data_IF_115127084190
#
_entry.id   IF_115127084190
#
_cell.length_a   1.000
_cell.length_b   1.000
_cell.length_c   1.000
_cell.angle_alpha   90.00
_cell.angle_beta   90.00
_cell.angle_gamma   90.00
#
_symmetry.space_group_name_H-M   'P 1'
#
loop_
_entity.id
_entity.type
_entity.pdbx_description
1 polymer ?
#
# COMPACT_ATOMS: atom_id res chain seq x y z
N UNK A 1 -7.45 9.88 -8.72
CA UNK A 1 -8.51 9.66 -9.25
C UNK A 1 -8.44 8.15 -8.21
N UNK A 2 -9.80 7.66 -7.42
CA UNK A 2 -9.96 6.24 -6.70
C UNK A 2 -11.32 5.47 -7.22
N UNK A 3 -11.59 5.66 -8.43
CA UNK A 3 -13.11 5.20 -8.93
C UNK A 3 -13.02 3.85 -8.99
N UNK A 4 -11.73 3.50 -8.93
CA UNK A 4 -11.47 1.94 -9.18
C UNK A 4 -11.82 1.44 -11.13
N UNK A 5 -12.63 0.06 -10.66
CA UNK A 5 -12.68 -0.56 -12.05
C UNK A 5 -13.75 -0.05 -12.31
N UNK A 6 -14.78 0.96 -12.28
CA UNK A 6 -16.30 1.39 -12.60
C UNK A 6 -16.43 1.63 -13.81
N UNK A 7 -15.09 1.95 -14.74
CA UNK A 7 -15.06 2.70 -16.27
C UNK A 7 -14.60 2.14 -16.97
N UNK A 8 -14.13 0.40 -16.76
CA UNK A 8 -13.41 -0.61 -17.85
C UNK A 8 -12.46 -1.08 -17.38
N UNK A 9 -11.30 -1.64 -18.39
CA UNK A 9 -10.29 -2.17 -18.08
C UNK A 9 -9.18 -1.36 -18.42
N UNK A 10 -8.32 -0.93 -17.39
CA UNK A 10 -6.88 0.02 -17.99
C UNK A 10 -6.12 -1.21 -18.52
N UNK A 11 -6.01 -0.88 -19.26
CA UNK A 11 -4.98 -1.89 -20.45
C UNK A 11 -3.36 -1.12 -20.46
N UNK A 12 -2.98 0.18 -19.62
CA UNK A 12 -1.69 0.53 -20.10
C UNK A 12 -1.72 2.13 -18.66
N UNK A 13 -0.70 2.07 -18.06
CA UNK A 13 -0.28 3.70 -17.37
C UNK A 13 0.35 4.08 -17.74
N UNK A 14 0.64 5.45 -17.82
CA UNK A 14 2.02 6.39 -18.10
C UNK A 14 2.12 7.04 -16.71
N UNK A 15 3.22 6.73 -15.71
CA UNK A 15 3.56 7.61 -14.61
C UNK A 15 4.84 8.59 -14.99
N UNK A 16 4.62 9.87 -13.78
CA UNK A 16 6.16 10.32 -13.64
C UNK A 16 6.98 9.59 -12.74
N UNK A 17 8.26 9.43 -13.03
CA UNK A 17 9.25 8.75 -12.04
C UNK A 17 10.21 9.90 -11.40
N UNK A 18 10.50 9.83 -10.09
CA UNK A 18 11.37 10.50 -9.50
C UNK A 18 12.57 10.18 -9.36
N UNK A 19 14.15 11.01 -9.42
CA UNK A 19 15.23 9.81 -9.02
C UNK A 19 15.24 9.69 -7.18
N UNK A 20 15.32 8.28 -7.13
CA UNK A 20 15.86 7.88 -5.90
C UNK A 20 16.20 6.72 -5.75
N UNK A 21 17.36 6.79 -5.87
CA UNK A 21 18.50 5.50 -5.81
C UNK A 21 18.78 4.87 -4.64
N UNK A 22 18.91 5.67 -3.56
CA UNK A 22 19.05 5.15 -2.20
C UNK A 22 18.00 6.22 -1.16
N UNK A 23 18.05 5.23 -0.03
CA UNK A 23 17.50 5.65 0.80
C UNK A 23 17.41 5.39 2.33
N UNK A 24 17.81 5.73 3.06
CA UNK A 24 18.09 5.29 4.72
C UNK A 24 16.71 4.75 5.30
N UNK A 25 16.06 3.21 5.62
CA UNK A 25 15.51 2.75 5.97
C UNK A 25 15.11 1.21 6.60
N UNK A 26 14.31 0.79 6.76
CA UNK A 26 14.02 -0.38 7.46
C UNK A 26 13.26 -0.50 8.53
N UNK A 27 13.04 -1.36 9.39
CA UNK A 27 12.22 -2.06 10.11
C UNK A 27 13.13 -1.48 11.83
N UNK A 28 11.78 -0.86 12.51
CA UNK A 28 12.54 -0.87 13.97
C UNK A 28 11.67 -1.71 14.43
N UNK A 29 12.13 -2.69 15.36
CA UNK A 29 11.13 -3.51 16.37
C UNK A 29 10.91 -3.37 18.21
N UNK A 30 10.22 -3.25 18.37
CA UNK A 30 9.66 -2.41 19.57
C UNK A 30 8.71 -3.68 20.74
N UNK A 31 8.93 -3.62 21.94
CA UNK A 31 7.86 -4.45 23.12
C UNK A 31 6.74 -3.56 22.59
N UNK A 32 5.62 -4.58 22.61
CA UNK A 32 4.14 -4.08 22.60
C UNK A 32 3.59 -3.40 24.22
N UNK A 33 3.70 -2.02 23.61
CA UNK A 33 2.79 -0.58 24.79
C UNK A 33 2.53 -0.05 24.01
N UNK A 34 0.99 0.21 24.31
CA UNK A 34 0.35 1.14 23.50
C UNK A 34 1.31 2.87 23.64
N UNK A 35 1.56 2.92 24.67
CA UNK A 35 2.22 4.57 24.47
C UNK A 35 3.44 4.12 23.50
N UNK A 36 4.24 3.10 23.31
CA UNK A 36 5.20 3.02 21.83
C UNK A 36 4.64 3.14 20.59
N UNK A 37 3.35 2.74 20.17
CA UNK A 37 2.80 3.02 19.26
C UNK A 37 1.95 4.57 18.98
N UNK A 38 1.43 4.80 20.19
CA UNK A 38 1.45 6.55 20.24
C UNK A 38 2.79 7.49 19.92
N UNK A 39 3.89 7.24 20.76
CA UNK A 39 5.00 7.77 20.09
C UNK A 39 5.50 7.94 19.01
N UNK A 40 5.21 6.63 18.14
CA UNK A 40 5.94 6.15 16.47
C UNK A 40 4.58 6.99 15.80
N UNK A 41 3.37 7.29 16.08
CA UNK A 41 2.40 7.69 15.39
C UNK A 41 2.50 9.66 15.34
N UNK A 42 2.67 9.71 16.78
CA UNK A 42 2.91 11.18 16.87
C UNK A 42 4.38 11.52 15.98
N UNK A 43 5.46 10.71 15.88
CA UNK A 43 6.88 11.24 15.17
C UNK A 43 6.29 11.21 13.78
N UNK A 44 5.38 10.15 13.47
CA UNK A 44 5.12 10.45 11.99
C UNK A 44 4.39 11.40 11.48
N UNK A 45 3.52 12.03 12.47
CA UNK A 45 2.71 13.04 11.83
C UNK A 45 3.69 14.56 12.32
N UNK A 46 4.75 14.46 12.82
CA UNK A 46 5.52 15.64 13.39
C UNK A 46 6.55 15.63 12.51
N UNK A 47 7.10 14.46 11.80
CA UNK A 47 8.16 14.23 10.97
C UNK A 47 8.08 14.80 9.48
N UNK A 48 9.19 15.31 8.65
CA UNK A 48 9.57 16.05 7.57
C UNK A 48 8.13 15.21 6.45
N UNK A 49 8.45 15.61 5.36
CA UNK A 49 7.72 15.03 3.97
C UNK A 49 9.05 13.97 3.63
N UNK A 50 10.39 14.18 3.84
CA UNK A 50 10.98 12.95 3.44
C UNK A 50 10.78 11.87 4.16
N UNK A 51 10.32 11.77 5.07
CA UNK A 51 9.77 10.49 5.82
C UNK A 51 8.85 9.80 5.69
N UNK A 52 8.69 8.40 5.72
CA UNK A 52 7.22 7.35 5.62
C UNK A 52 7.41 6.59 6.66
N UNK A 53 6.68 6.43 7.33
CA UNK A 53 6.07 5.38 8.04
C UNK A 53 4.94 4.58 8.16
N UNK A 54 5.06 3.28 8.26
CA UNK A 54 3.70 2.59 8.66
C UNK A 54 4.20 1.49 10.39
N UNK A 55 3.65 1.64 10.92
CA UNK A 55 3.45 1.16 12.67
C UNK A 55 2.50 -0.24 12.31
N UNK A 56 2.71 -1.13 12.76
CA UNK A 56 2.31 -2.95 12.73
C UNK A 56 2.19 -3.30 13.98
N UNK A 57 1.34 -3.52 14.39
CA UNK A 57 0.91 -4.74 15.48
C UNK A 57 1.08 -5.97 15.30
N UNK A 58 1.79 -6.72 15.61
CA UNK A 58 1.37 -8.37 15.00
C UNK A 58 1.85 -9.17 16.52
N UNK A 59 1.93 -10.46 15.82
CA UNK A 59 3.02 -11.77 16.78
C UNK A 59 3.82 -11.33 16.12
N UNK A 60 4.58 -11.45 17.03
CA UNK A 60 6.16 -11.62 16.56
C UNK A 60 6.34 -13.01 15.71
N UNK A 61 7.41 -12.89 14.67
CA UNK A 61 7.43 -14.30 13.41
C UNK A 61 8.95 -15.03 14.50
N UNK A 62 9.29 -16.14 14.14
CA UNK A 62 10.35 -16.78 14.52
C UNK A 62 11.14 -16.73 14.06
N UNK A 63 12.23 -15.23 14.03
CA UNK A 63 13.46 -14.48 12.83
C UNK A 63 14.24 -14.62 14.30
N UNK A 64 15.43 -14.34 13.47
CA UNK A 64 16.79 -14.48 14.89
C UNK A 64 16.96 -13.17 14.91
N UNK A 65 16.89 -11.90 14.46
CA UNK A 65 16.80 -10.67 14.64
C UNK A 65 15.96 -9.90 15.68
N UNK A 66 15.12 -11.31 16.48
CA UNK A 66 14.43 -11.07 17.66
C UNK A 66 14.54 -11.82 18.68
N UNK A 67 14.62 -11.27 20.13
CA UNK A 67 14.91 -12.14 21.14
C UNK A 67 13.77 -12.84 20.88
N UNK A 68 14.33 -14.68 21.72
CA UNK A 68 13.56 -16.01 21.80
C UNK A 68 12.43 -15.94 22.13
N UNK A 69 12.30 -15.10 23.28
CA UNK A 69 11.20 -14.97 24.54
C UNK A 69 10.22 -14.14 23.94
N UNK A 70 10.17 -13.40 22.85
CA UNK A 70 9.03 -12.66 22.15
C UNK A 70 7.89 -13.46 21.01
N UNK A 71 9.21 -14.36 20.32
CA UNK A 71 8.18 -15.26 19.95
C UNK A 71 6.86 -15.30 19.54
N UNK A 72 6.11 -15.22 18.67
CA UNK A 72 4.54 -15.30 19.33
C UNK A 72 4.11 -14.37 19.96
N UNK A 73 4.67 -13.84 20.73
CA UNK A 73 3.76 -12.14 21.30
C UNK A 73 3.69 -11.16 20.93
N UNK A 74 2.78 -10.74 21.00
CA UNK A 74 2.84 -9.11 20.39
C UNK A 74 3.66 -8.45 20.68
N UNK A 75 4.36 -7.50 18.98
CA UNK A 75 5.52 -6.64 19.30
C UNK A 75 4.82 -5.49 18.37
N UNK A 76 5.48 -4.62 18.24
CA UNK A 76 5.26 -3.42 17.33
C UNK A 76 6.31 -2.93 16.11
N UNK A 77 6.27 -3.40 15.68
CA UNK A 77 7.16 -3.12 13.88
C UNK A 77 6.70 -1.73 13.34
N UNK A 78 7.89 -0.71 13.21
CA UNK A 78 7.44 0.67 12.50
C UNK A 78 8.60 0.41 11.53
N UNK A 79 7.81 0.25 10.04
CA UNK A 79 8.32 0.09 8.98
C UNK A 79 8.71 2.14 8.83
N UNK A 80 10.26 1.94 8.83
CA UNK A 80 10.44 3.66 8.22
C UNK A 80 11.32 3.60 6.97
N UNK A 81 11.35 5.22 6.22
CA UNK A 81 12.39 5.41 5.14
C UNK A 81 11.96 6.74 5.23
N UNK A 82 13.65 6.99 4.93
CA UNK A 82 13.92 8.65 5.20
C UNK A 82 14.20 8.63 3.21
N UNK A 83 13.92 9.01 2.58
CA UNK A 83 13.72 9.33 0.94
C UNK A 83 14.81 10.72 0.88
N UNK A 84 15.28 11.43 1.71
CA UNK A 84 15.99 12.65 1.77
C UNK A 84 17.63 12.10 1.46
N UNK A 85 18.30 13.11 1.64
CA UNK A 85 19.69 13.24 1.93
C UNK A 85 20.31 12.16 2.81
N UNK A 86 20.99 11.24 2.90
CA UNK A 86 21.62 10.07 4.10
C UNK A 86 21.74 11.21 5.27
N UNK A 87 22.32 12.32 5.23
CA UNK A 87 23.11 13.20 6.34
C UNK A 87 22.31 13.39 7.55
N UNK A 88 21.01 13.11 6.39
CA UNK A 88 19.65 14.28 7.50
C UNK A 88 18.77 12.74 8.22
N UNK A 89 19.04 11.40 7.65
CA UNK A 89 18.47 10.13 7.90
C UNK A 89 18.45 10.30 9.47
N UNK A 90 19.52 10.42 10.38
CA UNK A 90 19.67 10.19 11.79
C UNK A 90 18.89 11.32 12.62
N UNK A 91 19.17 12.48 12.10
CA UNK A 91 18.12 13.45 12.79
C UNK A 91 16.41 13.25 12.52
N UNK A 92 16.33 12.89 11.38
CA UNK A 92 14.53 12.55 11.04
C UNK A 92 14.65 11.68 11.54
N UNK A 93 14.84 10.28 11.88
CA UNK A 93 14.96 8.98 12.32
C UNK A 93 14.75 8.79 13.95
N UNK A 94 15.75 10.04 14.64
CA UNK A 94 16.01 9.71 16.01
C UNK A 94 14.66 9.66 16.85
N UNK A 95 13.62 10.47 16.98
CA UNK A 95 12.28 10.40 17.10
C UNK A 95 11.41 9.18 16.99
N UNK A 96 11.55 8.05 16.31
CA UNK A 96 11.80 6.93 16.02
C UNK A 96 11.96 5.66 16.54
N UNK A 97 13.34 5.77 16.93
CA UNK A 97 14.41 5.22 17.84
C UNK A 97 14.25 4.91 19.03
N UNK A 98 13.81 6.81 19.26
CA UNK A 98 13.39 6.21 21.42
C UNK A 98 11.84 6.52 21.43
N UNK A 99 10.99 5.71 20.43
CA UNK A 99 9.55 5.99 20.98
C UNK A 99 9.44 4.46 21.94
N UNK A 100 10.53 3.68 22.34
CA UNK A 100 9.92 2.89 23.43
C UNK A 100 11.73 2.03 23.26
N UNK A 101 11.04 0.57 24.61
CA UNK A 101 11.98 0.02 24.49
C UNK A 101 12.48 -1.50 23.19
N UNK A 102 13.30 -0.89 22.49
CA UNK A 102 13.64 -1.51 21.40
C UNK A 102 14.25 -2.68 21.56
N UNK A 103 13.81 -3.98 20.39
CA UNK A 103 14.07 -5.33 20.38
C UNK A 103 14.93 -5.18 19.25
N UNK A 104 14.98 -4.67 18.15
CA UNK A 104 15.99 -4.54 17.13
C UNK A 104 15.63 -3.50 16.36
N UNK A 105 17.59 -2.75 15.44
CA UNK A 105 16.99 -1.83 14.70
C UNK A 105 17.94 -2.58 13.29
N UNK A 106 17.10 -2.48 12.42
CA UNK A 106 17.46 -2.77 10.71
C UNK A 106 17.42 -1.73 10.13
N UNK A 107 17.51 -0.75 10.14
CA UNK A 107 17.25 0.11 9.51
C UNK A 107 19.12 0.88 8.94
N UNK A 108 19.12 0.99 8.20
CA UNK A 108 19.80 1.46 7.34
C UNK A 108 20.12 2.10 5.56
N UNK A 109 21.20 2.53 5.31
CA UNK A 109 21.54 2.84 3.82
C UNK A 109 21.00 1.76 2.69
N UNK A 110 20.04 1.38 1.94
CA UNK A 110 19.89 0.69 0.67
C UNK A 110 19.29 1.33 -0.26
N UNK A 111 19.77 0.87 -1.69
CA UNK A 111 19.40 0.70 -2.44
C UNK A 111 17.25 0.85 -2.67
N UNK A 112 16.69 2.14 -2.94
CA UNK A 112 15.19 1.89 -2.86
C UNK A 112 14.43 0.86 -3.27
N UNK A 113 14.94 -0.15 -4.51
CA UNK A 113 14.57 -1.34 -4.32
C UNK A 113 14.09 -2.45 -3.56
N UNK A 114 15.28 -2.14 -2.49
CA UNK A 114 15.99 -3.63 -1.20
C UNK A 114 14.87 -2.76 -0.28
N UNK A 115 14.13 -2.21 -0.67
CA UNK A 115 12.85 -1.92 0.85
C UNK A 115 11.59 -2.64 0.55
N UNK A 116 11.77 -3.36 -0.79
CA UNK A 116 10.37 -4.33 -1.39
C UNK A 116 10.39 -5.53 -1.41
N UNK A 117 11.31 -6.05 -0.96
CA UNK A 117 11.93 -7.09 -1.34
C UNK A 117 11.11 -8.41 -0.53
N UNK A 118 10.51 -8.96 -1.33
CA UNK A 118 9.88 -10.15 -0.49
C UNK A 118 10.40 -10.97 0.33
N UNK A 119 9.66 -11.05 1.42
CA UNK A 119 9.67 -12.14 2.66
C UNK A 119 9.66 -13.53 1.70
N UNK A 120 9.88 -14.40 2.35
CA UNK A 120 9.40 -15.72 1.62
C UNK A 120 8.02 -16.09 1.06
N UNK A 121 7.85 -17.06 0.22
CA UNK A 121 7.03 -17.19 -0.87
C UNK A 121 5.52 -17.63 0.29
N UNK A 122 4.47 -16.86 0.81
CA UNK A 122 3.78 -17.17 1.49
C UNK A 122 2.56 -17.94 1.00
N UNK A 123 2.49 -19.15 1.84
CA UNK A 123 1.49 -19.52 1.34
C UNK A 123 -0.27 -19.13 1.28
N UNK A 124 -0.64 -19.76 0.27
CA UNK A 124 -2.06 -19.48 -0.07
C UNK A 124 -3.04 -19.32 1.37
N UNK A 125 -3.46 -17.38 1.63
CA UNK A 125 -4.33 -18.14 2.97
C UNK A 125 -5.47 -17.49 2.87
N UNK A 126 -6.29 -17.55 3.72
CA UNK A 126 -7.48 -16.70 3.46
C UNK A 126 -7.61 -15.15 4.66
N UNK A 127 -7.98 -14.31 3.78
CA UNK A 127 -7.39 -13.02 4.52
C UNK A 127 -8.88 -12.31 4.44
N UNK A 128 -9.02 -12.06 5.72
CA UNK A 128 -10.21 -11.20 5.95
C UNK A 128 -9.85 -9.79 6.68
N UNK A 129 -10.32 -8.49 5.84
CA UNK A 129 -9.46 -7.16 6.27
C UNK A 129 -10.31 -6.15 6.59
N UNK A 130 -10.17 -5.38 7.80
CA UNK A 130 -10.98 -4.65 8.05
C UNK A 130 -10.35 -3.07 8.45
N UNK A 131 -10.54 -2.05 7.87
CA UNK A 131 -10.01 -0.69 7.12
C UNK A 131 -10.48 0.42 7.85
N UNK A 132 -10.05 1.69 8.24
CA UNK A 132 -10.39 2.81 8.72
C UNK A 132 -9.72 3.94 7.99
N UNK A 133 -9.84 5.20 8.60
CA UNK A 133 -9.45 6.55 8.28
C UNK A 133 -9.83 6.65 9.89
N UNK A 134 -8.85 7.64 10.63
CA UNK A 134 -9.13 7.73 12.09
C UNK A 134 -8.22 9.56 12.02
N UNK A 135 -8.94 10.49 12.35
CA UNK A 135 -8.28 11.34 13.02
C UNK A 135 -7.43 11.56 13.85
N UNK A 136 -7.81 10.80 15.27
CA UNK A 136 -6.73 10.83 16.54
C UNK A 136 -6.80 9.47 16.50
N UNK A 137 -5.15 9.18 17.55
CA UNK A 137 -4.95 7.80 17.58
C UNK A 137 -4.25 8.01 19.36
N UNK A 138 -4.72 7.16 20.10
CA UNK A 138 -4.23 7.75 22.06
C UNK A 138 -3.76 6.05 22.40
N UNK A 139 -3.06 6.50 23.28
CA UNK A 139 -2.81 5.07 24.11
C UNK A 139 -3.42 4.30 24.35
N UNK A 140 -5.20 4.04 24.75
CA UNK A 140 -6.25 3.36 24.84
C UNK A 140 -6.40 2.28 23.42
N UNK A 141 -6.41 3.09 22.61
CA UNK A 141 -6.44 2.59 21.18
C UNK A 141 -5.53 1.59 20.62
N UNK A 142 -4.09 1.93 20.85
CA UNK A 142 -3.16 1.37 20.78
C UNK A 142 -3.26 -0.39 22.11
N UNK A 143 -3.41 0.28 23.22
CA UNK A 143 -4.00 -0.72 23.96
C UNK A 143 -4.68 -1.98 23.66
N UNK A 144 -5.41 -1.53 23.11
CA UNK A 144 -7.03 -2.18 22.85
C UNK A 144 -6.00 -3.12 21.03
N UNK A 145 -5.58 -2.29 20.08
CA UNK A 145 -5.28 -3.23 19.62
C UNK A 145 -4.01 -4.39 19.65
N UNK A 146 -3.08 -4.02 20.39
CA UNK A 146 -2.29 -5.03 20.98
C UNK A 146 -2.73 -5.88 21.43
N UNK A 147 -4.06 -5.79 22.02
CA UNK A 147 -5.02 -7.01 23.20
C UNK A 147 -5.69 -7.93 22.54
N UNK A 148 -6.34 -7.30 21.01
CA UNK A 148 -7.13 -7.50 20.20
C UNK A 148 -5.71 -8.68 19.35
N UNK A 149 -5.38 -7.94 18.93
CA UNK A 149 -3.44 -8.78 18.17
C UNK A 149 -3.35 -10.17 18.90
N UNK A 150 -2.93 -9.70 20.47
CA UNK A 150 -2.47 -11.05 21.19
C UNK A 150 -3.40 -12.00 21.76
N UNK A 151 -4.76 -11.84 21.50
CA UNK A 151 -6.29 -12.67 21.96
C UNK A 151 -6.39 -13.55 20.82
N UNK A 152 -6.19 -12.83 19.15
CA UNK A 152 -6.22 -13.68 17.47
C UNK A 152 -5.85 -15.24 18.13
N UNK A 153 -6.73 -15.63 17.47
CA UNK A 153 -6.26 -17.26 17.28
C UNK A 153 -5.05 -17.73 16.25
N UNK A 154 -4.88 -17.11 15.67
CA UNK A 154 -3.83 -16.92 14.27
C UNK A 154 -3.05 -16.14 14.44
N UNK A 155 -1.70 -16.48 14.02
CA UNK A 155 -0.31 -15.59 13.83
C UNK A 155 -0.13 -14.60 13.22
N UNK A 156 -0.96 -15.15 11.97
CA UNK A 156 -1.51 -13.72 10.97
C UNK A 156 -2.11 -12.97 11.30
N UNK A 157 -2.83 -12.44 12.65
CA UNK A 157 -3.49 -11.30 13.29
C UNK A 157 -2.50 -9.84 13.17
N UNK A 158 -2.69 -9.01 12.31
CA UNK A 158 -2.08 -7.43 12.78
C UNK A 158 -2.91 -6.29 12.44
N UNK A 159 -2.50 -5.65 13.05
CA UNK A 159 -2.80 -4.15 12.83
C UNK A 159 -1.83 -3.44 12.26
N UNK A 160 -2.38 -2.71 11.46
CA UNK A 160 -1.71 -1.53 10.57
C UNK A 160 -2.17 -0.34 10.79
N UNK A 161 -1.21 0.75 11.19
CA UNK A 161 -1.61 1.94 11.64
C UNK A 161 -0.43 2.83 10.68
N UNK A 162 -0.97 3.47 9.42
CA UNK A 162 0.05 4.63 8.73
C UNK A 162 -0.83 6.29 9.18
N UNK A 163 0.53 7.02 9.02
CA UNK A 163 -0.06 8.54 8.57
C UNK A 163 -0.18 8.66 7.47
N UNK A 164 -0.57 9.18 7.37
CA UNK A 164 -1.04 9.67 5.24
C UNK A 164 -0.33 11.67 5.41
N UNK A 165 0.59 11.67 5.59
CA UNK A 165 1.42 12.90 5.81
C UNK A 165 1.56 13.74 4.38
N UNK A 166 -0.01 14.34 4.30
CA UNK A 166 -0.25 15.04 3.51
C UNK A 166 0.07 16.28 3.71
N UNK A 167 0.99 17.08 4.04
CA UNK A 167 1.54 18.56 3.85
C UNK A 167 1.72 19.07 2.52
N UNK A 168 1.57 18.66 1.42
CA UNK A 168 1.42 19.40 0.23
C UNK A 168 0.23 19.75 0.23
N UNK A 169 0.46 21.70 0.42
CA UNK A 169 -0.05 22.71 0.36
C UNK A 169 -1.69 22.43 -0.68
N UNK A 170 -1.50 21.31 -1.49
CA UNK A 170 -2.07 21.17 -2.84
C UNK A 170 -3.79 20.34 -2.48
N UNK A 171 -3.32 19.84 -1.49
CA UNK A 171 -4.37 19.17 -1.25
C UNK A 171 -5.54 19.44 -0.39
N UNK A 172 -5.00 20.50 0.67
CA UNK A 172 -5.79 20.84 1.44
C UNK A 172 -7.14 22.12 0.62
N UNK A 173 -7.33 22.19 -0.35
CA UNK A 173 -8.19 22.73 -1.36
C UNK A 173 -8.83 21.72 -2.16
N UNK A 174 -9.65 20.57 -1.49
CA UNK A 174 -11.33 20.61 -2.24
C UNK A 174 -11.87 21.06 -1.49
N UNK A 175 -13.12 21.62 -2.01
CA UNK A 175 -14.38 22.38 -1.63
C UNK A 175 -15.32 21.17 -1.07
N UNK A 176 -15.33 21.74 0.04
CA UNK A 176 -16.74 20.45 0.42
C UNK A 176 -17.93 21.26 -0.54
N UNK A 177 -18.19 20.80 -1.22
CA UNK A 177 -19.45 20.79 -1.91
C UNK A 177 -20.55 19.86 -1.22
N UNK A 178 -21.34 20.63 -0.27
CA UNK A 178 -22.46 20.32 0.16
C UNK A 178 -23.62 20.00 -0.78
N UNK A 179 -24.32 18.12 -0.31
CA UNK A 179 -25.09 17.64 -1.26
C UNK A 179 -26.31 18.69 -0.76
N UNK A 180 -26.36 19.25 -2.11
CA UNK A 180 -28.06 19.58 -2.07
C UNK A 180 -28.09 19.26 -3.68
N UNK A 181 -29.25 17.95 -4.39
CA UNK A 181 -29.35 18.12 -5.20
C UNK A 181 -30.32 19.16 -5.73
N UNK A 182 -30.52 19.62 -7.15
CA UNK A 182 -30.89 20.24 -7.99
C UNK A 182 -30.47 20.13 -9.51
N UNK A 183 -31.49 19.49 -10.20
CA UNK A 183 -30.91 19.00 -11.38
C UNK A 183 -30.91 19.90 -12.27
N UNK A 184 -30.13 20.38 -12.99
CA UNK A 184 -30.04 21.11 -14.54
C UNK A 184 -29.20 20.95 -15.25
N UNK A 185 -29.74 20.31 -16.84
CA UNK A 185 -29.04 21.14 -17.97
C UNK A 185 -27.52 20.74 -17.86
N UNK A 186 -27.61 19.72 -19.14
CA UNK A 186 -26.02 20.01 -19.88
C UNK A 186 -25.74 21.06 -20.94
N UNK A 187 -24.60 21.79 -21.16
CA UNK A 187 -24.54 23.19 -21.47
C UNK A 187 -24.30 22.63 -23.41
N UNK A 188 -24.92 23.23 -23.68
CA UNK A 188 -25.23 23.12 -25.15
C UNK A 188 -23.65 23.26 -26.12
N UNK A 189 -22.90 22.83 -26.22
CA UNK A 189 -21.13 23.37 -26.73
C UNK A 189 -20.50 22.14 -27.26
N UNK A 190 -21.27 21.13 -28.10
CA UNK A 190 -20.75 19.46 -28.34
C UNK A 190 -21.31 19.97 -29.69
N UNK A 191 -21.21 20.88 -30.43
CA UNK A 191 -21.09 20.32 -32.38
C UNK A 191 -19.77 21.33 -32.78
N UNK A 192 -18.58 20.60 -33.41
CA UNK A 192 -18.72 19.89 -33.97
C UNK A 192 -17.51 19.71 -34.48
N UNK A 193 -17.51 18.47 -34.64
CA UNK A 193 -15.20 17.97 -35.88
C UNK A 193 -16.31 16.50 -36.01
N UNK A 194 -17.26 16.01 -37.08
CA UNK A 194 -17.23 14.93 -38.10
C UNK A 194 -15.96 14.63 -38.89
N UNK A 195 -15.36 13.32 -38.50
CA UNK A 195 -13.94 12.93 -38.92
C UNK A 195 -14.68 12.58 -40.18
N UNK A 196 -13.91 12.37 -41.49
CA UNK A 196 -14.61 11.59 -42.86
C UNK A 196 -14.31 10.14 -42.18
N UNK A 197 -15.90 9.56 -42.60
CA UNK A 197 -15.11 7.57 -42.88
C UNK A 197 -14.62 7.25 -44.25
N UNK A 198 -13.62 6.10 -43.96
CA UNK A 198 -12.66 5.91 -44.98
C UNK A 198 -14.09 4.80 -45.76
N UNK A 199 -14.08 4.59 -47.07
CA UNK A 199 -14.71 3.90 -47.58
C UNK A 199 -14.22 2.20 -47.44
N UNK A 200 -15.29 1.04 -47.00
CA UNK A 200 -15.08 -0.09 -47.08
C UNK A 200 -14.88 -0.57 -48.11
N UNK A 201 -13.99 -1.45 -48.83
CA UNK A 201 -13.82 -2.54 -49.98
C UNK A 201 -14.94 -3.54 -49.39
N UNK A 202 -15.82 -3.85 -50.98
CA UNK A 202 -16.57 -4.66 -50.95
C UNK A 202 -16.34 -6.35 -51.24
N UNK A 203 -17.09 -6.98 -50.47
CA UNK A 203 -16.71 -8.61 -50.33
C UNK A 203 -17.74 -9.51 -51.32
N UNK A 204 -17.25 -9.65 -52.57
CA UNK A 204 -17.42 -10.45 -53.15
C UNK A 204 -17.58 -12.07 -52.81
N UNK A 205 -18.41 -12.48 -52.94
CA UNK A 205 -18.63 -13.78 -52.42
C UNK A 205 -18.55 -15.01 -53.24
N UNK A 206 -18.02 -16.22 -53.81
CA UNK A 206 -18.16 -17.15 -54.84
C UNK A 206 -18.09 -18.30 -53.77
N UNK A 207 -18.80 -19.70 -53.61
CA UNK A 207 -18.66 -20.44 -53.34
C UNK A 207 -18.39 -21.95 -53.77
N UNK A 208 -17.69 -22.75 -53.68
CA UNK A 208 -17.78 -24.66 -53.93
C UNK A 208 -16.89 -25.37 -52.34
N UNK A 209 -17.52 -26.22 -51.43
CA UNK A 209 -17.98 -27.13 -51.89
C UNK A 209 -17.49 -28.48 -52.05
N UNK A 210 -17.13 -29.60 -51.36
CA UNK A 210 -16.83 -31.01 -51.37
C UNK A 210 -15.64 -31.33 -50.62
N UNK A 211 -15.05 -32.52 -49.71
CA UNK A 211 -15.78 -33.48 -49.07
C UNK A 211 -15.57 -33.85 -47.84
N UNK A 212 -16.19 -34.85 -47.84
CA UNK A 212 -16.14 -35.89 -46.88
C UNK A 212 -15.38 -37.01 -46.97
N UNK A 213 -14.29 -37.82 -46.24
CA UNK A 213 -14.58 -38.66 -45.08
C UNK A 213 -13.18 -39.30 -44.32
N UNK A 214 -13.57 -39.95 -43.17
CA UNK A 214 -12.63 -41.61 -43.20
C UNK A 214 -11.63 -41.72 -43.21
N UNK A 215 -10.84 -42.52 -42.39
CA UNK A 215 -10.59 -43.14 -41.25
C UNK A 215 -9.31 -43.67 -40.81
N UNK A 216 -8.75 -44.14 -39.77
CA UNK A 216 -8.30 -45.57 -38.91
C UNK A 216 -6.86 -45.33 -39.22
N UNK A 217 -6.24 -46.15 -38.15
CA UNK A 217 -4.59 -46.73 -37.73
C UNK A 217 -4.03 -46.25 -36.64
N UNK A 218 -3.93 -46.91 -35.41
CA UNK A 218 -3.44 -48.24 -34.81
C UNK A 218 -1.76 -48.20 -35.41
N UNK A 219 -1.03 -48.59 -34.21
CA UNK A 219 0.05 -49.21 -34.40
C UNK A 219 1.37 -48.47 -34.49
N UNK A 220 2.69 -48.54 -33.22
CA UNK A 220 2.43 -50.09 -32.24
C UNK A 220 3.37 -49.11 -30.95
#
# INVERSE_FOLDING_TARGET
>A
MGGGGNFGVVTSLRLRLHETPVVTGGILAFEARGATVEALIRAAREADDTVSTMVNVMKAPPVPFLPADHHGRPIVLAFVCHSGRPEHAEASLASFRSAGPMLADLVGERPYPAMFQAGPDVAPNRVAMRTAFADAFDTDRADLEISLVGEAPTQGASSTSATWAARSRRCRRMPRRSRTGRGHSWPRWARSRRTPRRPRPAANGRTSRAGRSASTGRGT
#
